data_IF_659505100293
#
_entry.id   IF_659505100293
#
_cell.length_a   1.000
_cell.length_b   1.000
_cell.length_c   1.000
_cell.angle_alpha   90.00
_cell.angle_beta   90.00
_cell.angle_gamma   90.00
#
_symmetry.space_group_name_H-M   'P 1'
#
loop_
_entity.id
_entity.type
_entity.pdbx_description
1 polymer ?
#
# COMPACT_ATOMS: atom_id res chain seq x y z
N UNK A 1 4.07 -6.01 19.45
CA UNK A 1 4.27 -5.18 18.49
C UNK A 1 3.47 -5.13 17.43
N UNK A 2 3.26 -6.29 16.88
CA UNK A 2 2.35 -6.78 15.74
C UNK A 2 0.90 -6.02 15.70
N UNK A 3 0.40 -6.43 17.23
CA UNK A 3 -0.98 -6.11 17.52
C UNK A 3 -1.41 -4.79 17.96
N UNK A 4 0.21 -3.76 17.85
CA UNK A 4 -0.22 -2.71 18.79
C UNK A 4 -0.42 -2.05 17.20
N UNK A 5 0.64 -2.47 16.19
CA UNK A 5 0.41 -1.99 14.97
C UNK A 5 -1.49 -2.02 14.00
N UNK A 6 -1.90 -3.17 14.36
CA UNK A 6 -3.05 -3.17 14.13
C UNK A 6 -3.97 -1.97 14.88
N UNK A 7 -3.53 -2.20 15.81
CA UNK A 7 -4.75 -1.17 17.13
C UNK A 7 -4.32 0.11 16.68
N UNK A 8 -3.13 0.68 16.31
CA UNK A 8 -2.95 1.94 15.85
C UNK A 8 -3.47 2.34 14.60
N UNK A 9 -3.78 1.05 13.59
CA UNK A 9 -4.23 1.86 12.29
C UNK A 9 -5.51 1.59 12.51
N UNK A 10 -6.30 0.75 13.12
CA UNK A 10 -7.60 0.32 13.12
C UNK A 10 -8.17 1.46 14.36
N UNK A 11 -7.94 1.81 15.25
CA UNK A 11 -8.06 3.53 15.78
C UNK A 11 -8.31 4.40 15.35
N UNK A 12 -7.03 4.62 14.89
CA UNK A 12 -7.29 6.08 14.11
C UNK A 12 -7.59 6.23 12.67
N UNK A 13 -7.80 4.84 11.96
CA UNK A 13 -8.72 4.62 10.99
C UNK A 13 -10.52 5.20 11.33
N UNK A 14 -11.36 4.20 12.33
CA UNK A 14 -12.39 4.38 12.90
C UNK A 14 -12.59 5.68 13.48
N UNK A 15 -11.52 6.61 13.97
CA UNK A 15 -11.89 7.92 14.27
C UNK A 15 -11.87 8.70 13.42
N UNK A 16 -11.12 8.02 12.37
CA UNK A 16 -11.06 9.27 10.98
C UNK A 16 -11.87 9.22 10.31
N UNK A 17 -12.94 7.87 10.14
CA UNK A 17 -13.72 7.65 9.39
C UNK A 17 -15.24 8.84 9.88
N UNK A 18 -15.07 9.10 11.41
CA UNK A 18 -16.17 10.06 11.09
C UNK A 18 -16.62 11.48 10.91
N UNK A 19 -15.40 11.90 10.36
CA UNK A 19 -15.47 12.83 9.60
C UNK A 19 -16.56 12.49 7.90
N UNK A 20 -16.51 11.40 7.42
CA UNK A 20 -16.89 10.96 6.03
C UNK A 20 -18.30 10.61 6.78
N UNK A 21 -18.47 10.55 7.59
CA UNK A 21 -19.96 10.15 8.28
C UNK A 21 -20.93 11.34 8.42
N UNK A 22 -19.89 12.42 8.84
CA UNK A 22 -20.70 13.56 9.27
C UNK A 22 -20.73 15.19 8.70
N UNK A 23 -20.00 14.77 7.63
CA UNK A 23 -19.66 15.73 6.40
C UNK A 23 -20.55 15.43 5.14
N UNK A 24 -21.97 15.86 5.04
CA UNK A 24 -22.49 15.27 3.80
C UNK A 24 -21.78 16.06 2.46
N UNK A 25 -20.65 16.75 2.34
CA UNK A 25 -20.02 17.11 1.35
C UNK A 25 -19.06 16.11 0.04
N UNK A 26 -19.66 16.45 -1.09
CA UNK A 26 -18.51 15.70 -2.20
C UNK A 26 -17.25 15.53 -1.71
N UNK A 27 -16.78 14.55 -1.23
CA UNK A 27 -15.44 14.03 -1.37
C UNK A 27 -14.99 14.38 0.20
N UNK A 28 -15.62 16.04 0.43
CA UNK A 28 -14.86 16.95 1.47
C UNK A 28 -14.14 16.09 3.08
N UNK A 29 -15.55 15.30 3.22
CA UNK A 29 -15.40 14.06 4.28
C UNK A 29 -14.05 13.28 3.85
N UNK A 30 -14.05 12.72 3.09
CA UNK A 30 -13.40 11.30 2.51
C UNK A 30 -12.07 12.20 2.63
N UNK A 31 -11.65 13.35 2.16
CA UNK A 31 -10.55 14.11 2.26
C UNK A 31 -10.12 14.92 4.15
N UNK A 32 -10.54 14.91 4.68
CA UNK A 32 -10.80 15.16 6.01
C UNK A 32 -10.41 13.98 7.12
N UNK A 33 -11.43 12.74 6.68
CA UNK A 33 -10.80 12.29 7.22
C UNK A 33 -9.44 10.95 6.80
N UNK A 34 -8.98 11.33 5.57
CA UNK A 34 -7.70 11.25 5.11
C UNK A 34 -6.55 11.62 5.90
N UNK A 35 -6.71 13.05 5.70
CA UNK A 35 -5.73 13.84 6.85
C UNK A 35 -5.79 13.71 8.21
N UNK A 36 -6.67 13.03 8.69
CA UNK A 36 -6.93 13.12 10.20
C UNK A 36 -6.68 11.45 10.27
N UNK A 37 -6.95 10.31 9.28
CA UNK A 37 -5.79 9.04 9.21
C UNK A 37 -4.25 9.32 9.67
N UNK A 38 -3.88 10.23 8.83
CA UNK A 38 -2.67 10.68 8.78
C UNK A 38 -2.02 10.92 10.10
N UNK A 39 -2.79 12.44 10.39
CA UNK A 39 -1.75 12.82 11.32
C UNK A 39 -1.99 12.13 12.87
N UNK A 40 -3.53 11.65 12.69
CA UNK A 40 -3.68 10.65 14.57
C UNK A 40 -2.79 9.62 14.30
N UNK A 41 -2.63 8.73 13.46
CA UNK A 41 -1.15 8.27 13.33
C UNK A 41 -0.14 8.32 13.41
N UNK A 42 0.63 9.48 12.69
CA UNK A 42 1.95 10.19 13.20
C UNK A 42 1.97 10.51 14.50
N UNK A 43 0.83 11.21 15.35
CA UNK A 43 0.51 11.53 16.23
C UNK A 43 1.12 10.40 17.70
N UNK A 44 0.33 9.33 17.39
CA UNK A 44 0.63 8.44 18.09
C UNK A 44 2.06 7.47 17.99
N UNK A 45 2.33 7.39 16.84
CA UNK A 45 3.73 6.62 16.28
C UNK A 45 4.93 7.12 16.65
N UNK A 46 4.70 8.73 16.50
CA UNK A 46 5.87 9.71 17.22
C UNK A 46 5.89 9.61 18.97
N UNK A 47 4.41 9.74 19.82
CA UNK A 47 4.76 9.67 20.76
C UNK A 47 5.21 8.04 21.69
N UNK A 48 4.72 7.01 20.59
CA UNK A 48 5.50 5.54 21.02
C UNK A 48 7.00 6.00 20.97
N UNK A 49 7.80 6.54 19.82
CA UNK A 49 9.26 6.32 19.42
C UNK A 49 9.49 7.81 20.49
N UNK A 50 9.22 8.88 20.86
CA UNK A 50 9.85 9.72 21.39
C UNK A 50 9.81 9.50 22.99
N UNK A 51 8.81 8.80 23.49
CA UNK A 51 8.11 8.94 25.18
C UNK A 51 8.45 7.49 25.91
N UNK A 52 8.04 6.33 25.20
CA UNK A 52 7.91 5.30 25.21
C UNK A 52 9.64 4.38 25.23
N UNK A 53 9.97 4.39 23.42
CA UNK A 53 11.33 3.97 23.22
C UNK A 53 12.44 4.91 23.78
N UNK A 54 11.95 6.47 23.98
CA UNK A 54 13.28 7.27 23.88
C UNK A 54 14.00 7.70 22.80
N UNK A 55 13.80 7.54 21.83
CA UNK A 55 14.48 7.79 20.51
C UNK A 55 13.78 8.41 19.64
N UNK A 56 14.63 8.72 18.34
CA UNK A 56 14.26 9.86 17.39
C UNK A 56 13.42 9.41 16.33
N UNK A 57 12.77 9.91 15.51
CA UNK A 57 11.83 9.40 14.42
C UNK A 57 13.10 8.86 13.06
N UNK A 58 13.44 9.79 12.95
CA UNK A 58 15.03 9.41 12.20
C UNK A 58 15.54 8.16 12.40
N UNK A 59 15.70 7.67 13.48
CA UNK A 59 15.96 6.06 13.93
C UNK A 59 15.24 4.79 13.12
N UNK A 60 14.02 5.49 12.95
CA UNK A 60 12.91 4.61 12.63
C UNK A 60 12.43 5.09 11.13
N UNK A 61 13.53 5.63 10.33
CA UNK A 61 13.54 6.49 9.35
C UNK A 61 12.47 7.16 8.89
N UNK A 62 11.72 7.39 9.62
CA UNK A 62 10.49 8.44 9.79
C UNK A 62 11.02 9.96 9.28
N UNK A 63 11.20 10.44 8.26
CA UNK A 63 11.99 11.33 7.88
C UNK A 63 11.25 13.01 7.65
N UNK A 64 11.67 14.17 7.05
CA UNK A 64 10.85 14.65 6.76
C UNK A 64 10.89 13.96 5.12
N UNK A 65 9.64 14.64 4.09
CA UNK A 65 9.53 14.47 2.94
C UNK A 65 10.74 14.12 1.85
N UNK A 66 11.54 13.01 1.82
CA UNK A 66 12.20 13.61 0.25
C UNK A 66 11.97 12.54 -0.62
N UNK A 67 12.34 13.20 -1.48
CA UNK A 67 12.19 12.12 -2.94
C UNK A 67 13.35 12.16 -4.14
N UNK A 68 13.52 10.88 -4.11
CA UNK A 68 14.61 10.45 -4.94
C UNK A 68 14.34 9.74 -6.38
N UNK A 69 15.17 10.03 -7.39
CA UNK A 69 14.86 9.88 -8.61
C UNK A 69 14.56 7.93 -8.95
N UNK A 70 15.53 7.14 -8.60
CA UNK A 70 14.90 6.23 -8.52
C UNK A 70 13.53 5.08 -8.37
N UNK A 71 13.21 6.28 -6.80
CA UNK A 71 12.18 5.26 -6.29
C UNK A 71 10.58 5.78 -6.84
N UNK A 72 11.17 7.30 -7.45
CA UNK A 72 10.23 7.79 -8.17
C UNK A 72 9.70 7.15 -9.19
N UNK A 73 10.79 6.73 -10.12
CA UNK A 73 10.67 6.64 -11.64
C UNK A 73 10.30 4.61 -11.07
N UNK A 74 10.66 4.16 -10.20
CA UNK A 74 9.97 2.52 -9.62
C UNK A 74 8.70 2.86 -9.42
N UNK A 75 7.81 3.56 -8.99
CA UNK A 75 7.09 3.98 -8.54
C UNK A 75 5.93 4.19 -9.58
N UNK A 76 6.66 4.74 -10.47
CA UNK A 76 5.31 5.00 -11.63
C UNK A 76 5.27 3.81 -12.76
N UNK A 77 6.60 3.04 -12.52
CA UNK A 77 6.61 2.41 -14.03
C UNK A 77 6.42 1.17 -13.51
N UNK A 78 6.29 0.85 -12.37
CA UNK A 78 5.82 -0.38 -11.81
C UNK A 78 4.33 -0.55 -12.31
N UNK A 79 3.27 0.36 -12.17
CA UNK A 79 1.95 0.06 -12.38
C UNK A 79 1.69 0.42 -13.67
N UNK A 80 2.44 1.54 -14.40
CA UNK A 80 2.21 1.36 -16.12
C UNK A 80 2.84 0.15 -16.78
N UNK A 81 3.66 -0.76 -16.39
CA UNK A 81 4.34 -1.71 -16.78
C UNK A 81 2.96 -2.88 -16.47
N UNK A 82 2.70 -2.97 -15.60
CA UNK A 82 1.11 -3.88 -15.31
C UNK A 82 0.39 -3.66 -15.80
N UNK A 83 -0.09 -2.62 -15.86
CA UNK A 83 -1.40 -1.92 -16.60
C UNK A 83 -1.23 -2.16 -17.88
N UNK A 84 -0.17 -1.51 -18.73
CA UNK A 84 0.32 -2.26 -20.26
C UNK A 84 -0.13 -3.80 -20.49
N UNK A 85 0.44 -4.40 -19.36
CA UNK A 85 0.45 -6.11 -19.88
C UNK A 85 -1.13 -6.43 -19.75
N UNK A 86 -1.95 -5.95 -18.51
CA UNK A 86 -3.16 -5.62 -18.80
C UNK A 86 -4.23 -5.49 -20.09
N UNK A 87 -3.73 -4.38 -20.39
CA UNK A 87 -4.76 -3.94 -21.03
C UNK A 87 -4.25 -4.18 -22.60
N UNK A 88 -3.37 -4.63 -22.89
CA UNK A 88 -2.51 -4.56 -24.41
C UNK A 88 -2.60 -6.35 -24.77
N UNK A 89 -2.24 -7.70 -23.62
CA UNK A 89 -2.31 -8.41 -23.77
C UNK A 89 -3.33 -9.62 -23.13
N UNK A 90 -4.15 -9.07 -21.93
CA UNK A 90 -5.20 -9.75 -21.69
C UNK A 90 -6.58 -9.03 -21.55
N UNK A 91 -7.38 -9.90 -22.73
CA UNK A 91 -8.61 -9.35 -23.28
C UNK A 91 -9.33 -9.12 -21.73
N UNK A 92 -9.97 -7.85 -22.04
CA UNK A 92 -10.87 -7.34 -21.24
C UNK A 92 -11.84 -5.91 -21.55
N UNK A 93 -12.65 -5.41 -21.12
CA UNK A 93 -13.73 -4.41 -21.50
C UNK A 93 -13.39 -3.32 -20.54
N UNK A 94 -13.36 -2.23 -21.14
CA UNK A 94 -13.60 -0.91 -20.41
C UNK A 94 -14.78 -0.88 -20.24
N UNK A 95 -14.98 -0.33 -18.53
CA UNK A 95 -16.39 0.13 -18.11
C UNK A 95 -16.32 0.69 -17.07
N UNK A 96 -17.73 1.79 -17.61
CA UNK A 96 -17.56 2.82 -16.24
C UNK A 96 -18.95 2.50 -15.89
N UNK A 97 -18.88 2.59 -14.41
CA UNK A 97 -19.97 2.58 -13.40
C UNK A 97 -20.60 3.92 -13.19
N UNK A 98 -21.70 3.99 -13.66
CA UNK A 98 -22.63 5.61 -12.96
C UNK A 98 -23.38 4.99 -12.51
N UNK A 99 -22.66 5.51 -10.96
CA UNK A 99 -23.40 5.95 -9.47
C UNK A 99 -25.05 6.95 -9.86
N UNK A 100 -25.77 6.56 -9.12
CA UNK A 100 -27.29 7.37 -8.93
C UNK A 100 -26.85 8.66 -8.92
N UNK A 101 -25.66 9.12 -8.80
CA UNK A 101 -25.76 10.73 -8.24
C UNK A 101 -24.21 11.09 -8.37
N UNK A 102 -24.13 12.53 -8.79
CA UNK A 102 -22.22 12.57 -8.88
C UNK A 102 -21.83 13.13 -7.63
N UNK A 103 -22.89 13.24 -6.72
CA UNK A 103 -22.05 12.81 -5.23
C UNK A 103 -21.59 11.64 -4.74
N UNK A 104 -21.81 10.11 -5.16
CA UNK A 104 -21.34 8.94 -5.12
C UNK A 104 -19.90 8.94 -5.75
N UNK A 105 -19.90 9.75 -7.24
CA UNK A 105 -19.51 9.59 -8.18
C UNK A 105 -17.80 10.06 -7.84
N UNK A 106 -17.68 11.37 -7.01
CA UNK A 106 -17.01 12.11 -6.27
C UNK A 106 -16.23 11.83 -4.94
N UNK A 107 -17.19 10.94 -4.49
CA UNK A 107 -17.05 10.37 -3.09
C UNK A 107 -16.16 8.86 -3.53
N UNK A 108 -16.47 8.24 -4.33
CA UNK A 108 -15.45 7.02 -4.90
C UNK A 108 -14.05 7.71 -5.67
N UNK A 109 -14.50 8.34 -6.18
CA UNK A 109 -12.84 8.85 -6.92
C UNK A 109 -11.95 9.07 -5.94
N UNK A 110 -12.62 10.14 -4.40
CA UNK A 110 -12.01 11.02 -3.54
C UNK A 110 -11.42 10.04 -2.50
N UNK A 111 -12.33 8.99 -2.33
CA UNK A 111 -11.85 7.75 -1.81
C UNK A 111 -10.77 6.72 -2.26
N UNK A 112 -10.36 6.49 -3.40
CA UNK A 112 -9.35 6.19 -4.24
C UNK A 112 -8.34 6.93 -4.05
N UNK A 113 -8.64 8.12 -4.18
CA UNK A 113 -7.32 8.60 -3.88
C UNK A 113 -6.31 9.24 -2.95
N UNK A 114 -7.82 9.71 -2.09
CA UNK A 114 -7.20 10.14 -0.94
C UNK A 114 -6.91 9.69 0.23
N UNK A 115 -7.98 8.30 0.16
CA UNK A 115 -8.08 7.23 1.51
C UNK A 115 -6.91 6.40 1.06
N UNK A 116 -7.45 5.68 -0.01
CA UNK A 116 -6.89 4.36 0.01
C UNK A 116 -5.24 4.76 -0.87
N UNK A 117 -5.31 5.34 -1.72
CA UNK A 117 -4.20 5.82 -1.89
C UNK A 117 -2.46 6.52 -1.41
N UNK A 118 -3.26 7.86 -1.07
CA UNK A 118 -2.84 8.55 -0.17
C UNK A 118 -2.18 8.48 1.32
N UNK A 119 -3.69 8.58 2.20
CA UNK A 119 -3.46 8.34 3.39
C UNK A 119 -2.76 6.45 3.67
N UNK A 120 -3.40 5.67 3.07
CA UNK A 120 -3.33 4.34 2.82
C UNK A 120 -2.01 3.95 2.85
N UNK A 121 -0.84 4.72 1.79
CA UNK A 121 0.38 4.71 2.10
C UNK A 121 0.95 5.02 2.96
N UNK A 122 0.90 6.17 3.38
CA UNK A 122 1.46 6.96 4.54
C UNK A 122 1.59 6.12 5.77
N UNK A 123 0.19 5.82 6.06
CA UNK A 123 -0.46 5.30 7.38
C UNK A 123 0.67 3.86 7.11
N UNK A 124 0.41 3.50 6.53
CA UNK A 124 1.42 1.93 6.43
C UNK A 124 2.30 1.67 6.53
N UNK A 125 2.80 1.99 5.91
CA UNK A 125 4.36 2.52 5.57
C UNK A 125 5.09 3.30 6.89
N UNK A 126 4.60 3.97 7.76
CA UNK A 126 5.11 4.61 9.12
C UNK A 126 4.48 3.63 10.09
N UNK A 127 3.72 2.46 9.76
CA UNK A 127 3.51 2.04 10.81
C UNK A 127 4.67 0.58 10.38
N UNK A 128 4.50 0.15 9.47
CA UNK A 128 4.76 -1.35 8.98
C UNK A 128 6.66 -1.05 9.17
N UNK A 129 6.77 0.20 7.98
CA UNK A 129 8.41 0.09 7.65
C UNK A 129 8.85 1.20 8.85
N UNK A 130 8.11 2.02 9.40
CA UNK A 130 8.57 3.55 10.29
C UNK A 130 8.53 2.49 11.89
N UNK A 131 7.70 2.49 12.43
CA UNK A 131 7.72 1.50 13.53
C UNK A 131 7.92 0.62 13.86
N UNK A 132 7.49 -0.89 13.23
CA UNK A 132 7.19 -1.86 13.37
C UNK A 132 8.87 -2.51 12.91
N UNK A 133 8.88 -1.95 11.73
CA UNK A 133 10.34 -2.38 10.71
C UNK A 133 11.73 -2.31 11.66
N UNK A 134 11.46 -0.93 12.23
CA UNK A 134 12.75 -0.33 13.08
C UNK A 134 12.76 -1.17 14.24
N UNK A 135 11.42 -1.42 15.13
CA UNK A 135 11.51 -2.23 15.98
C UNK A 135 11.78 -3.35 16.47
N UNK A 136 11.95 -4.10 15.36
CA UNK A 136 12.58 -6.00 14.88
C UNK A 136 13.98 -5.60 14.67
N UNK A 137 14.39 -4.59 13.74
CA UNK A 137 15.43 -4.42 13.38
C UNK A 137 16.62 -4.22 14.89
N UNK A 138 16.36 -3.42 15.72
CA UNK A 138 16.53 -2.97 17.07
C UNK A 138 16.74 -4.65 17.98
N UNK A 139 15.77 -5.13 17.86
CA UNK A 139 16.02 -6.16 18.32
C UNK A 139 16.15 -7.51 18.42
N UNK A 140 16.70 -7.66 16.71
CA UNK A 140 17.36 -8.77 15.78
C UNK A 140 18.18 -8.44 15.03
N UNK A 141 18.20 -8.28 13.59
CA UNK A 141 18.51 -7.31 12.12
C UNK A 141 17.76 -7.20 11.14
N UNK A 142 18.07 -6.40 10.35
CA UNK A 142 17.24 -5.70 9.07
C UNK A 142 17.03 -7.01 8.12
N UNK A 143 17.16 -8.20 8.15
CA UNK A 143 17.18 -9.28 7.48
C UNK A 143 15.75 -9.78 8.03
N UNK A 144 15.50 -10.07 9.14
CA UNK A 144 14.70 -10.68 9.76
C UNK A 144 13.50 -9.56 10.10
N UNK A 145 14.09 -8.09 9.91
CA UNK A 145 12.44 -7.07 10.15
C UNK A 145 11.99 -6.64 8.85
N UNK A 146 13.05 -7.29 7.70
CA UNK A 146 11.97 -6.97 6.34
C UNK A 146 10.96 -8.14 6.06
N UNK A 147 11.71 -9.47 6.18
CA UNK A 147 11.02 -10.65 6.39
C UNK A 147 9.58 -10.87 6.98
N UNK A 148 10.05 -10.29 8.63
CA UNK A 148 8.86 -10.56 9.55
C UNK A 148 7.93 -9.33 9.47
N UNK A 149 7.79 -8.14 8.68
CA UNK A 149 7.34 -7.12 8.64
C UNK A 149 6.69 -7.80 7.42
N UNK A 150 7.45 -7.87 6.06
CA UNK A 150 6.50 -8.43 5.04
C UNK A 150 5.68 -9.67 5.18
N UNK A 151 5.88 -10.33 5.88
CA UNK A 151 4.90 -11.55 5.87
C UNK A 151 3.94 -10.79 6.72
N UNK A 152 3.66 -10.49 7.89
CA UNK A 152 2.64 -9.40 8.97
C UNK A 152 1.64 -8.88 7.59
N UNK A 153 2.37 -7.96 6.59
CA UNK A 153 1.80 -7.13 5.84
C UNK A 153 0.42 -8.35 5.14
N UNK A 154 1.37 -9.01 4.20
CA UNK A 154 0.32 -10.16 3.67
C UNK A 154 -0.87 -10.82 4.53
N UNK A 155 -0.44 -11.39 5.73
CA UNK A 155 -1.48 -11.56 6.47
C UNK A 155 -2.01 -10.84 6.97
N UNK A 156 -2.03 -9.52 7.38
CA UNK A 156 -3.17 -8.42 7.79
C UNK A 156 -4.05 -8.44 7.02
N UNK A 157 -3.92 -8.46 5.61
CA UNK A 157 -4.80 -8.29 4.28
C UNK A 157 -5.91 -9.19 3.70
N UNK A 158 -5.28 -10.78 4.96
CA UNK A 158 -6.47 -11.66 4.92
C UNK A 158 -7.53 -10.70 5.66
N UNK A 159 -7.73 -9.82 6.68
CA UNK A 159 -8.43 -9.80 7.19
C UNK A 159 -9.80 -9.00 6.75
N UNK A 160 -9.21 -8.74 5.43
CA UNK A 160 -10.02 -7.83 3.97
C UNK A 160 -11.27 -8.77 3.47
N UNK A 161 -11.46 -10.00 3.96
CA UNK A 161 -12.66 -11.14 3.71
C UNK A 161 -12.49 -12.51 3.91
N UNK A 162 -12.75 -13.31 3.22
CA UNK A 162 -12.99 -14.75 3.34
C UNK A 162 -12.08 -14.93 2.09
N UNK A 163 -11.37 -15.62 1.68
CA UNK A 163 -10.91 -16.32 0.44
C UNK A 163 -10.73 -17.52 1.12
N UNK A 164 -10.65 -18.25 -0.60
CA UNK A 164 -10.90 -19.91 -1.04
C UNK A 164 -9.22 -19.92 -1.33
N UNK A 165 -8.95 -21.10 -0.98
CA UNK A 165 -7.46 -21.82 -0.82
C UNK A 165 -6.64 -21.03 -1.59
N UNK A 166 -6.62 -21.08 -3.20
CA UNK A 166 -6.21 -20.61 -3.99
C UNK A 166 -5.91 -18.81 -3.74
N UNK A 167 -6.64 -17.98 -3.59
CA UNK A 167 -6.51 -16.78 -3.14
C UNK A 167 -5.92 -16.39 -1.95
N UNK A 168 -5.97 -17.39 -1.03
CA UNK A 168 -5.06 -16.90 -0.08
C UNK A 168 -3.80 -17.58 -0.24
N UNK A 169 -3.57 -18.26 -1.13
CA UNK A 169 -2.19 -18.31 -1.38
C UNK A 169 -1.42 -17.15 -2.16
N UNK A 170 -2.56 -17.53 -2.79
CA UNK A 170 -1.56 -15.47 -3.82
C UNK A 170 -2.08 -14.53 -3.48
N UNK A 171 -2.45 -14.48 -2.49
CA UNK A 171 -2.09 -13.30 -1.32
C UNK A 171 -1.56 -13.09 -0.29
N UNK A 172 -0.87 -14.38 0.44
CA UNK A 172 0.13 -14.66 1.42
C UNK A 172 1.61 -14.20 0.27
N UNK A 173 1.77 -14.63 -0.75
CA UNK A 173 2.95 -15.09 -2.11
C UNK A 173 2.90 -13.48 -2.09
N UNK A 174 1.83 -12.57 -2.81
CA UNK A 174 2.38 -11.19 -3.48
C UNK A 174 2.41 -10.27 -2.26
N UNK A 175 1.31 -10.59 -1.42
CA UNK A 175 1.42 -9.19 0.03
C UNK A 175 2.67 -9.53 0.63
N UNK A 176 3.35 -10.86 0.69
CA UNK A 176 4.80 -10.66 1.08
C UNK A 176 6.21 -10.31 0.43
N UNK A 177 5.85 -10.46 -1.07
CA UNK A 177 6.80 -9.69 -2.10
C UNK A 177 6.82 -8.55 -2.31
N UNK A 178 5.32 -7.56 -2.39
CA UNK A 178 4.79 -6.44 -1.98
C UNK A 178 5.72 -5.74 -0.87
N UNK A 179 5.27 -6.17 0.37
CA UNK A 179 6.09 -5.92 1.20
C UNK A 179 7.48 -6.24 1.16
N UNK A 180 8.01 -6.89 1.07
CA UNK A 180 9.48 -6.62 0.87
C UNK A 180 10.29 -5.84 0.04
N UNK A 181 9.44 -5.65 -1.13
CA UNK A 181 9.62 -4.81 -2.00
C UNK A 181 10.12 -2.50 -1.55
N UNK A 182 8.65 -2.91 -0.61
CA UNK A 182 8.26 -1.86 0.61
C UNK A 182 9.64 -1.59 1.23
N UNK A 183 9.67 -2.83 2.19
CA UNK A 183 11.03 -3.33 3.26
C UNK A 183 12.22 -2.54 2.23
N UNK A 184 12.39 -3.03 1.47
CA UNK A 184 14.34 -3.30 0.51
C UNK A 184 14.04 -1.71 0.45
N UNK A 185 13.10 -0.76 -0.19
CA UNK A 185 12.86 0.66 -0.49
C UNK A 185 13.27 1.18 0.53
N UNK A 186 12.65 1.44 1.74
CA UNK A 186 12.81 2.22 2.97
C UNK A 186 13.91 1.65 3.69
N UNK A 187 14.82 0.51 3.39
CA UNK A 187 16.32 0.29 4.04
C UNK A 187 17.39 1.10 3.01
N UNK A 188 16.93 0.75 2.05
CA UNK A 188 18.37 1.12 1.35
C UNK A 188 18.50 2.90 0.98
N UNK A 189 17.09 3.74 0.88
CA UNK A 189 17.04 4.87 0.81
C UNK A 189 16.88 5.37 2.48
N UNK A 190 17.23 4.83 3.49
CA UNK A 190 17.23 5.01 4.83
C UNK A 190 16.00 5.85 5.20
N UNK A 191 14.60 5.57 4.57
CA UNK A 191 13.40 6.75 4.59
C UNK A 191 12.20 5.96 4.29
N UNK A 192 11.19 6.18 4.83
CA UNK A 192 10.07 5.59 4.49
C UNK A 192 9.35 6.12 3.35
N UNK A 193 9.99 7.33 2.98
CA UNK A 193 9.31 8.32 1.60
C UNK A 193 9.67 7.13 0.79
N UNK A 194 10.44 6.13 0.38
CA UNK A 194 11.20 5.34 -0.88
C UNK A 194 9.80 4.28 -1.03
N UNK A 195 9.20 4.01 0.04
CA UNK A 195 7.86 2.99 -0.12
C UNK A 195 6.85 3.58 -0.15
N UNK A 196 6.45 4.79 0.54
CA UNK A 196 5.64 5.77 0.27
C UNK A 196 5.20 6.03 -1.08
N UNK A 197 5.76 6.30 -1.71
CA UNK A 197 5.88 6.64 -3.02
C UNK A 197 5.47 5.61 -4.10
N UNK A 198 6.41 4.03 -3.88
CA UNK A 198 6.05 3.18 -4.60
C UNK A 198 4.45 2.72 -4.25
N UNK A 199 4.08 2.46 -3.10
CA UNK A 199 3.01 2.20 -2.41
C UNK A 199 2.13 3.19 -3.21
N UNK A 200 1.89 4.77 -2.69
CA UNK A 200 0.80 5.81 -3.37
C UNK A 200 0.75 5.59 -4.99
N UNK A 201 1.67 5.23 -5.55
CA UNK A 201 1.57 5.01 -7.24
C UNK A 201 0.92 3.95 -7.45
N UNK A 202 1.16 2.50 -6.76
CA UNK A 202 0.54 1.21 -7.16
C UNK A 202 -0.85 1.79 -6.71
N UNK A 203 -1.23 2.28 -5.76
CA UNK A 203 -2.64 2.26 -5.42
C UNK A 203 -3.42 3.54 -6.16
N UNK A 204 -2.62 4.65 -6.60
CA UNK A 204 -3.74 5.36 -7.08
C UNK A 204 -3.98 5.11 -8.67
N UNK A 205 -3.07 3.80 -9.37
CA UNK A 205 -3.33 3.67 -10.45
C UNK A 205 -5.11 2.82 -10.42
N UNK A 206 -5.30 2.38 -9.22
CA UNK A 206 -6.49 1.80 -9.00
C UNK A 206 -7.59 2.52 -9.51
N UNK A 207 -7.38 3.58 -9.63
CA UNK A 207 -8.84 4.93 -9.78
C UNK A 207 -9.20 3.73 -11.11
N UNK A 208 -8.58 3.09 -11.95
CA UNK A 208 -9.25 2.37 -12.61
C UNK A 208 -9.06 0.61 -12.35
N UNK A 209 -9.67 0.30 -11.58
CA UNK A 209 -9.91 -1.02 -11.39
C UNK A 209 -10.10 -2.84 -12.64
N UNK A 210 -8.78 -3.03 -12.03
CA UNK A 210 -8.88 -4.41 -12.87
C UNK A 210 -9.58 -5.66 -12.49
N UNK A 211 -10.47 -6.36 -13.00
CA UNK A 211 -11.23 -6.91 -11.87
C UNK A 211 -11.89 -8.18 -13.20
N UNK A 212 -12.07 -9.23 -12.51
CA UNK A 212 -12.48 -10.12 -12.88
C UNK A 212 -14.55 -10.29 -12.86
N UNK A 213 -14.85 -9.50 -12.27
CA UNK A 213 -16.68 -9.44 -12.30
C UNK A 213 -16.50 -7.91 -12.25
N UNK A 214 -17.93 -7.29 -12.91
CA UNK A 214 -18.05 -5.72 -12.55
C UNK A 214 -18.57 -5.98 -11.24
N UNK A 215 -18.10 -4.11 -10.94
CA UNK A 215 -18.58 -3.90 -9.56
C UNK A 215 -18.97 -3.15 -9.22
N UNK A 216 -20.00 -2.96 -8.14
CA UNK A 216 -20.89 -1.74 -8.03
C UNK A 216 -20.05 -0.41 -7.18
N UNK A 217 -18.71 -0.44 -7.16
CA UNK A 217 -17.55 0.36 -6.92
C UNK A 217 -17.06 0.55 -7.84
N UNK A 218 -15.81 2.03 -7.64
CA UNK A 218 -15.05 1.84 -8.49
C UNK A 218 -15.82 2.85 -10.08
N UNK A 219 -15.70 3.72 -10.07
CA UNK A 219 -16.24 4.59 -11.57
C UNK A 219 -15.46 3.17 -12.75
N UNK A 220 -14.42 3.62 -13.02
CA UNK A 220 -13.74 3.08 -14.35
C UNK A 220 -12.92 2.08 -13.81
N UNK A 221 -13.34 0.33 -14.68
CA UNK A 221 -12.99 -0.78 -14.30
C UNK A 221 -12.61 -1.14 -15.71
N UNK A 222 -11.18 -2.35 -15.66
CA UNK A 222 -11.36 -3.05 -16.57
C UNK A 222 -11.21 -4.61 -16.81
N UNK A 223 -12.91 -4.87 -17.17
CA UNK A 223 -13.49 -6.16 -16.74
C UNK A 223 -12.77 -7.18 -17.49
N UNK A 224 -11.75 -8.04 -16.77
CA UNK A 224 -11.19 -9.31 -17.66
C UNK A 224 -12.65 -10.36 -18.15
N UNK A 225 -12.01 -10.66 -19.14
CA UNK A 225 -12.94 -11.88 -19.83
C UNK A 225 -12.35 -12.85 -19.59
N UNK A 226 -11.21 -13.23 -19.15
CA UNK A 226 -10.53 -14.56 -18.33
C UNK A 226 -10.73 -14.78 -17.02
N UNK A 227 -11.12 -16.11 -16.38
CA UNK A 227 -11.38 -16.36 -14.91
C UNK A 227 -10.37 -17.25 -14.10
N UNK A 228 -8.98 -17.15 -15.34
CA UNK A 228 -7.67 -17.91 -14.52
C UNK A 228 -7.68 -17.15 -13.36
N UNK A 229 -7.55 -17.48 -12.11
CA UNK A 229 -7.52 -16.85 -10.92
C UNK A 229 -5.89 -16.44 -10.96
N UNK A 230 -4.52 -17.38 -11.63
CA UNK A 230 -3.45 -16.91 -11.17
C UNK A 230 -3.22 -15.53 -11.84
N UNK A 231 -4.02 -15.23 -13.31
CA UNK A 231 -3.93 -13.88 -14.01
C UNK A 231 -4.54 -12.79 -13.43
N UNK A 232 -6.26 -13.36 -12.85
CA UNK A 232 -7.36 -12.31 -12.21
C UNK A 232 -6.42 -12.20 -10.97
N UNK A 233 -5.70 -12.69 -9.69
CA UNK A 233 -5.59 -12.55 -8.81
C UNK A 233 -6.40 -13.36 -7.96
N UNK A 234 -7.19 -14.05 -8.29
CA UNK A 234 -8.26 -14.80 -7.26
C UNK A 234 -9.68 -13.60 -6.91
N UNK A 235 -9.75 -13.44 -5.74
CA UNK A 235 -11.15 -13.09 -5.33
C UNK A 235 -10.06 -11.74 -4.56
N UNK A 236 -8.74 -11.42 -3.95
CA UNK A 236 -8.16 -10.87 -3.74
C UNK A 236 -8.17 -9.63 -5.26
N UNK A 237 -8.19 -9.82 -6.56
CA UNK A 237 -8.22 -9.17 -7.69
C UNK A 237 -6.58 -8.99 -7.87
N UNK A 238 -6.13 -7.88 -8.90
CA UNK A 238 -4.66 -8.21 -9.62
C UNK A 238 -3.74 -7.92 -9.58
N UNK A 239 -4.03 -7.40 -7.96
CA UNK A 239 -2.49 -6.79 -7.57
C UNK A 239 -1.74 -8.26 -6.46
N UNK A 240 -2.49 -9.39 -6.55
CA UNK A 240 -1.80 -10.89 -6.33
C UNK A 240 -2.13 -11.55 -7.16
N UNK A 241 -2.20 -11.17 -8.98
CA UNK A 241 -1.52 -11.79 -9.79
C UNK A 241 -0.75 -12.24 -9.98
N UNK A 242 -0.26 -13.09 -11.07
CA UNK A 242 1.17 -13.41 -11.65
C UNK A 242 1.92 -12.13 -12.30
N UNK A 243 0.86 -11.34 -12.90
CA UNK A 243 1.60 -10.34 -13.34
C UNK A 243 2.27 -9.39 -12.33
N UNK A 244 1.17 -8.54 -11.45
CA UNK A 244 1.86 -7.78 -10.40
C UNK A 244 2.75 -8.26 -9.36
N UNK A 245 2.97 -10.03 -8.99
CA UNK A 245 3.37 -10.50 -8.31
C UNK A 245 5.04 -10.70 -9.09
N UNK A 246 5.28 -10.84 -10.59
CA UNK A 246 6.77 -10.66 -11.14
C UNK A 246 7.23 -9.28 -11.18
N UNK A 247 6.14 -7.93 -11.40
CA UNK A 247 6.28 -6.65 -11.06
C UNK A 247 7.21 -6.38 -10.19
N UNK A 248 6.35 -6.78 -9.01
CA UNK A 248 7.17 -6.55 -7.65
C UNK A 248 8.53 -7.45 -7.31
N UNK A 249 8.29 -8.57 -7.98
CA UNK A 249 9.94 -8.95 -8.07
C UNK A 249 11.28 -8.42 -8.67
N UNK A 250 10.59 -8.49 -9.82
CA UNK A 250 11.54 -6.99 -10.66
C UNK A 250 12.11 -5.52 -9.92
N UNK A 251 11.05 -5.17 -9.27
CA UNK A 251 11.42 -3.77 -9.06
C UNK A 251 12.16 -4.45 -7.53
N UNK A 252 12.45 -5.40 -6.71
CA UNK A 252 13.20 -5.90 -5.33
C UNK A 252 14.48 -5.86 -6.37
N UNK A 253 14.53 -6.73 -7.43
CA UNK A 253 15.76 -7.11 -7.82
C UNK A 253 16.90 -5.57 -8.29
N UNK A 254 16.06 -4.79 -8.55
CA UNK A 254 16.63 -3.59 -9.61
C UNK A 254 16.64 -2.65 -8.08
N UNK A 255 16.03 -2.56 -7.17
CA UNK A 255 16.63 -2.03 -5.91
C UNK A 255 17.59 -2.88 -4.73
N UNK A 256 17.65 -3.98 -5.23
CA UNK A 256 19.23 -4.60 -4.69
C UNK A 256 20.19 -4.33 -5.58
N UNK A 257 19.67 -4.01 -7.23
CA UNK A 257 21.56 -3.85 -7.82
C UNK A 257 21.53 -1.98 -7.64
N UNK A 258 20.68 -1.37 -7.39
CA UNK A 258 20.63 0.31 -7.51
C UNK A 258 21.92 0.86 -6.33
N UNK A 259 23.08 1.48 -6.92
CA UNK A 259 23.75 2.25 -6.17
C UNK A 259 22.83 3.07 -4.91
N UNK A 260 23.02 3.34 -4.21
CA UNK A 260 21.99 4.12 -3.15
C UNK A 260 22.65 4.76 -2.83
N UNK A 261 22.39 5.92 -2.39
CA UNK A 261 23.07 7.58 -1.20
C UNK A 261 23.44 7.02 -0.04
N UNK A 262 23.18 5.84 0.69
CA UNK A 262 23.10 5.53 2.30
C UNK A 262 24.45 4.29 1.92
N UNK A 263 25.38 4.96 2.64
CA UNK A 263 26.57 3.64 2.80
C UNK A 263 26.96 2.69 3.51
N UNK A 264 25.85 2.89 4.44
CA UNK A 264 25.49 1.60 5.16
C UNK A 264 24.55 0.41 4.55
N UNK A 265 23.96 0.51 3.80
CA UNK A 265 23.28 -0.76 2.94
C UNK A 265 23.89 -1.75 2.77
N UNK A 266 24.04 -3.04 2.91
CA UNK A 266 24.76 -3.89 2.98
C UNK A 266 23.64 -5.06 3.59
N UNK A 267 22.72 -5.31 2.49
CA UNK A 267 21.63 -6.55 2.82
C UNK A 267 22.27 -7.89 3.19
#
# INVERSE_FOLDING_TARGET
>A
MFLLAIIIMVISQTIALLFDTIIPFYGIGTILSSLTYILLTFLIVRWIITHVFKEALSSYRITKPVFHPIYLILGIALPCVVYAIYFIFIPGDFKIHHFNSISKTIHDLSYIIFMQAAAGAIVEEMVCRGLLMGYIEKKTNIRIAIVGTSLFFGVIHLLNGALNVTSFFLLLVSGTLVGMMFGIATYRFNTIWASITLHFFWNVFQVVYITSKETDYNVFQYVLRFKNMVLTGGQFGFETSIVSTIGYTIVIIVLLMCRTPYKGSNL
#
